data_IF_025146981095
#
_entry.id   IF_025146981095
#
_cell.length_a   1.000
_cell.length_b   1.000
_cell.length_c   1.000
_cell.angle_alpha   90.00
_cell.angle_beta   90.00
_cell.angle_gamma   90.00
#
_symmetry.space_group_name_H-M   'P 1'
#
loop_
_entity.id
_entity.type
_entity.pdbx_description
1 polymer ?
#
# COMPACT_ATOMS: atom_id res chain seq x y z
N UNK A 1 38.36 21.93 -34.48
CA UNK A 1 37.18 21.79 -32.91
C UNK A 1 37.31 23.06 -32.37
N UNK A 2 36.69 23.68 -31.64
CA UNK A 2 36.33 24.83 -31.38
C UNK A 2 36.64 24.92 -29.87
N UNK A 3 38.39 25.23 -29.55
CA UNK A 3 39.10 25.38 -28.09
C UNK A 3 37.26 25.68 -26.98
N UNK A 4 36.65 26.36 -27.39
CA UNK A 4 35.76 26.88 -26.29
C UNK A 4 34.82 25.72 -25.76
N UNK A 5 34.66 24.63 -26.89
CA UNK A 5 33.66 23.15 -25.89
C UNK A 5 34.94 22.78 -25.68
N UNK A 6 36.09 22.69 -25.81
CA UNK A 6 37.00 21.95 -25.14
C UNK A 6 37.52 22.04 -23.31
N UNK A 7 37.06 23.50 -23.39
CA UNK A 7 37.32 23.87 -22.18
C UNK A 7 36.04 23.67 -20.96
N UNK A 8 34.99 24.29 -21.70
CA UNK A 8 33.65 23.95 -20.78
C UNK A 8 33.49 22.09 -20.70
N UNK A 9 34.09 21.34 -21.00
CA UNK A 9 34.09 19.96 -21.18
C UNK A 9 34.79 19.47 -19.65
N UNK A 10 36.41 20.64 -19.73
CA UNK A 10 37.10 20.24 -18.79
C UNK A 10 37.04 21.00 -17.29
N UNK A 11 35.94 22.15 -17.21
CA UNK A 11 35.38 22.50 -16.51
C UNK A 11 34.23 22.09 -15.65
N UNK A 12 33.34 20.90 -16.11
CA UNK A 12 32.43 20.14 -16.14
C UNK A 12 33.41 19.10 -15.03
N UNK A 13 33.98 18.35 -15.87
CA UNK A 13 34.66 17.47 -14.98
C UNK A 13 35.15 18.03 -13.94
N UNK A 14 36.05 18.45 -13.67
CA UNK A 14 36.08 19.50 -12.74
C UNK A 14 35.86 20.02 -11.76
N UNK A 15 34.41 20.43 -11.85
CA UNK A 15 33.37 20.25 -10.69
C UNK A 15 33.06 18.59 -10.57
N UNK A 16 32.73 18.05 -11.36
CA UNK A 16 32.56 16.27 -10.69
C UNK A 16 32.99 16.05 -9.80
N UNK A 17 34.79 16.00 -9.71
CA UNK A 17 35.40 15.40 -8.73
C UNK A 17 35.29 16.49 -7.93
N UNK A 18 35.25 17.40 -7.85
CA UNK A 18 35.15 18.39 -6.86
C UNK A 18 34.08 17.91 -6.06
N UNK A 19 33.18 17.78 -6.40
CA UNK A 19 31.52 17.49 -5.74
C UNK A 19 32.03 16.06 -5.01
N UNK A 20 32.58 15.46 -5.58
CA UNK A 20 33.00 13.63 -5.14
C UNK A 20 33.46 13.64 -4.07
N UNK A 21 34.81 14.67 -4.28
CA UNK A 21 35.67 14.46 -2.96
C UNK A 21 35.43 15.21 -1.89
N UNK A 22 34.63 16.10 -2.08
CA UNK A 22 33.89 16.91 -1.15
C UNK A 22 32.89 16.16 -0.39
N UNK A 23 32.16 15.08 -1.27
CA UNK A 23 30.98 14.62 -0.43
C UNK A 23 31.89 13.02 0.28
N UNK A 24 32.74 12.75 -0.10
CA UNK A 24 33.20 11.66 0.44
C UNK A 24 34.07 12.01 2.08
N UNK A 25 34.90 13.38 1.97
CA UNK A 25 35.29 13.79 3.01
C UNK A 25 33.84 14.09 4.11
N UNK A 26 32.66 14.31 3.65
CA UNK A 26 31.80 14.41 4.48
C UNK A 26 31.40 13.60 5.31
N UNK A 27 31.04 12.52 4.19
CA UNK A 27 30.88 10.77 4.98
C UNK A 27 31.59 10.35 6.01
N UNK A 28 33.09 10.77 5.41
CA UNK A 28 34.18 10.42 6.20
C UNK A 28 34.17 10.91 7.74
N UNK A 29 33.89 12.02 7.50
CA UNK A 29 33.86 12.40 9.04
C UNK A 29 32.42 12.11 10.05
N UNK A 30 31.20 12.18 9.16
CA UNK A 30 30.28 11.38 9.68
C UNK A 30 30.80 9.95 10.17
N UNK A 31 31.43 9.67 9.56
CA UNK A 31 31.68 7.99 10.32
C UNK A 31 32.74 8.06 11.67
N UNK A 32 33.98 8.85 11.35
CA UNK A 32 34.80 8.91 12.44
C UNK A 32 34.22 9.39 13.85
N UNK A 33 33.06 10.45 13.56
CA UNK A 33 32.27 10.92 14.97
C UNK A 33 31.24 10.00 15.08
N UNK A 34 30.90 8.63 14.51
CA UNK A 34 29.42 7.80 14.44
C UNK A 34 30.21 6.91 15.55
N UNK A 35 30.01 7.17 17.26
CA UNK A 35 29.50 5.86 18.42
C UNK A 35 27.77 5.10 18.48
N UNK A 36 28.00 3.72 18.39
CA UNK A 36 27.27 2.80 17.83
C UNK A 36 26.73 3.05 19.58
N UNK A 37 25.52 3.34 20.07
CA UNK A 37 24.75 3.50 20.93
C UNK A 37 23.69 2.36 21.00
N UNK A 38 24.37 1.16 20.95
CA UNK A 38 24.02 0.03 21.45
C UNK A 38 24.86 -1.47 20.48
N UNK A 39 25.92 -1.46 21.01
CA UNK A 39 26.22 -2.92 20.22
C UNK A 39 25.00 -3.94 19.94
N UNK A 40 24.78 -4.54 19.17
CA UNK A 40 24.17 -5.75 18.88
C UNK A 40 25.43 -6.85 19.62
N UNK A 41 24.77 -7.49 20.67
CA UNK A 41 25.63 -9.00 21.34
C UNK A 41 25.29 -10.21 19.93
N UNK A 42 26.82 -9.91 19.65
CA UNK A 42 27.20 -11.46 18.96
C UNK A 42 26.37 -12.76 19.66
N UNK A 43 25.22 -12.74 18.85
CA UNK A 43 24.38 -14.56 19.27
C UNK A 43 25.42 -15.69 17.95
N UNK A 44 25.98 -16.49 18.47
CA UNK A 44 26.81 -17.45 18.29
C UNK A 44 25.95 -17.44 17.15
N UNK A 45 26.51 -17.99 15.80
CA UNK A 45 25.95 -19.14 14.91
C UNK A 45 25.36 -20.49 15.58
N UNK A 46 24.61 -20.94 15.65
CA UNK A 46 23.91 -22.06 15.78
C UNK A 46 23.01 -22.99 14.67
N UNK A 47 23.47 -24.08 14.40
CA UNK A 47 23.19 -24.28 12.97
C UNK A 47 21.93 -24.69 12.81
N UNK A 48 21.35 -24.54 11.52
CA UNK A 48 20.28 -24.90 10.38
C UNK A 48 19.86 -26.11 11.11
N UNK A 49 18.98 -26.32 11.74
CA UNK A 49 17.37 -27.34 11.63
C UNK A 49 16.86 -26.63 12.79
N UNK A 50 15.25 -26.39 12.60
CA UNK A 50 14.16 -27.32 12.68
C UNK A 50 13.45 -25.40 12.75
N UNK A 51 12.31 -25.76 12.09
CA UNK A 51 11.40 -24.54 11.93
C UNK A 51 10.56 -24.24 13.17
N UNK A 52 10.48 -23.28 13.73
CA UNK A 52 9.96 -22.63 14.19
C UNK A 52 9.77 -21.27 14.09
N UNK A 53 8.73 -20.63 13.14
CA UNK A 53 8.71 -19.23 12.90
C UNK A 53 7.46 -18.79 13.75
N UNK A 54 7.49 -18.47 14.55
CA UNK A 54 7.05 -17.51 15.52
C UNK A 54 6.08 -16.37 15.36
N UNK A 55 4.72 -16.93 14.31
CA UNK A 55 3.93 -16.64 13.49
C UNK A 55 3.36 -14.91 13.86
N UNK A 56 3.14 -15.00 15.49
CA UNK A 56 2.64 -13.71 16.06
C UNK A 56 3.17 -12.60 16.07
N UNK A 57 4.24 -12.35 16.14
CA UNK A 57 5.13 -10.90 16.31
C UNK A 57 5.27 -10.30 14.91
N UNK A 58 5.31 -10.94 13.82
CA UNK A 58 5.64 -10.06 12.97
C UNK A 58 4.38 -10.14 11.85
N UNK A 59 3.17 -10.67 12.00
CA UNK A 59 1.88 -9.70 11.61
C UNK A 59 1.26 -8.47 11.52
N UNK A 60 2.22 -7.79 12.36
CA UNK A 60 2.20 -6.61 12.79
C UNK A 60 3.52 -5.14 12.28
N UNK A 61 3.91 -6.12 11.08
CA UNK A 61 5.17 -5.37 10.24
C UNK A 61 5.37 -5.66 9.12
N UNK A 62 4.09 -6.11 8.37
CA UNK A 62 4.21 -6.38 6.60
C UNK A 62 4.13 -5.16 6.12
N UNK A 63 5.16 -4.94 5.91
CA UNK A 63 5.76 -3.27 5.13
C UNK A 63 4.40 -3.21 3.48
N UNK A 64 5.11 -3.97 3.00
CA UNK A 64 4.53 -4.32 1.57
C UNK A 64 5.37 -5.86 0.62
N UNK A 65 4.88 -6.37 -0.28
CA UNK A 65 5.43 -7.48 -0.96
C UNK A 65 4.82 -7.49 -2.42
N UNK A 66 6.12 -8.18 -3.47
CA UNK A 66 5.72 -7.93 -4.46
C UNK A 66 5.33 -9.67 -5.01
N UNK A 67 3.99 -9.32 -5.40
CA UNK A 67 3.17 -11.03 -6.27
C UNK A 67 3.02 -10.93 -7.27
N UNK A 68 3.13 -12.12 -8.32
CA UNK A 68 3.53 -11.94 -9.71
C UNK A 68 1.88 -12.02 -10.05
N UNK A 69 1.66 -11.16 -11.33
CA UNK A 69 0.34 -11.34 -11.78
C UNK A 69 0.15 -12.00 -13.40
N UNK A 70 -0.76 -12.03 -14.12
CA UNK A 70 -0.78 -12.12 -15.13
C UNK A 70 -1.35 -11.35 -16.64
N UNK A 71 -1.05 -11.64 -17.75
CA UNK A 71 -0.96 -10.26 -18.87
C UNK A 71 -2.55 -9.80 -18.95
N UNK A 72 -2.46 -8.45 -19.22
CA UNK A 72 -3.75 -8.35 -19.34
C UNK A 72 -4.94 -8.91 -20.46
N UNK A 73 -6.11 -9.14 -20.48
CA UNK A 73 -7.14 -10.04 -20.86
C UNK A 73 -7.93 -9.23 -21.46
N UNK A 74 -8.60 -9.94 -22.62
CA UNK A 74 -9.95 -9.02 -23.17
C UNK A 74 -10.84 -9.82 -22.70
N UNK A 75 -12.32 -9.42 -22.14
CA UNK A 75 -13.17 -9.61 -21.49
C UNK A 75 -14.46 -9.22 -22.84
N UNK A 76 -15.18 -9.63 -22.61
CA UNK A 76 -16.33 -9.00 -23.67
C UNK A 76 -17.84 -9.36 -22.45
N UNK A 77 -17.15 -8.22 -22.05
CA UNK A 77 -17.81 -7.15 -20.83
C UNK A 77 -18.75 -6.27 -21.02
N UNK A 78 -20.09 -5.55 -20.64
CA UNK A 78 -20.72 -4.41 -20.64
C UNK A 78 -21.01 -3.70 -19.42
N UNK A 79 -19.77 -3.05 -19.07
CA UNK A 79 -19.90 -2.43 -17.43
C UNK A 79 -19.06 -0.86 -17.76
N UNK A 80 -19.60 0.15 -16.64
CA UNK A 80 -19.57 1.41 -16.77
C UNK A 80 -18.63 1.66 -15.62
N UNK A 81 -18.01 0.90 -15.00
CA UNK A 81 -17.18 0.45 -13.51
C UNK A 81 -15.94 0.25 -14.31
N UNK A 82 -14.85 0.64 -13.81
CA UNK A 82 -13.35 -0.42 -14.01
C UNK A 82 -13.32 -1.53 -13.31
N UNK A 83 -14.22 -2.26 -12.66
CA UNK A 83 -14.22 -3.67 -12.34
C UNK A 83 -15.04 -4.52 -12.68
N UNK A 84 -14.34 -5.91 -12.91
CA UNK A 84 -15.62 -6.84 -13.15
C UNK A 84 -15.35 -8.11 -12.37
N UNK A 85 -16.67 -8.32 -11.80
CA UNK A 85 -15.92 -9.87 -11.10
C UNK A 85 -16.77 -10.91 -11.85
N UNK A 86 -15.35 -11.97 -12.26
CA UNK A 86 -15.90 -13.29 -13.69
C UNK A 86 -15.27 -14.84 -13.34
N UNK A 87 -15.44 -15.25 -13.53
CA UNK A 87 -15.30 -16.61 -12.95
C UNK A 87 -14.64 -16.83 -11.80
N UNK A 88 -15.10 -16.14 -10.77
CA UNK A 88 -13.99 -16.63 -9.57
C UNK A 88 -13.25 -15.55 -9.53
N UNK A 89 -13.11 -14.45 -9.85
CA UNK A 89 -11.75 -13.47 -9.87
C UNK A 89 -12.33 -11.88 -10.15
N UNK A 90 -11.64 -11.15 -9.55
CA UNK A 90 -11.64 -9.59 -10.31
C UNK A 90 -11.00 -9.58 -11.20
N UNK A 91 -11.47 -8.80 -11.78
CA UNK A 91 -10.77 -8.05 -13.06
C UNK A 91 -10.98 -6.86 -12.99
N UNK A 92 -9.72 -5.74 -13.14
CA UNK A 92 -9.62 -4.00 -13.11
C UNK A 92 -9.69 -3.50 -14.51
N UNK A 93 -9.80 -2.57 -15.02
CA UNK A 93 -9.48 -1.88 -16.28
C UNK A 93 -9.01 -0.28 -15.98
N UNK A 94 -7.77 0.26 -16.49
CA UNK A 94 -7.34 1.08 -16.25
C UNK A 94 -7.36 1.93 -18.01
N UNK A 95 -8.15 1.37 -18.88
CA UNK A 95 -8.11 2.06 -20.46
C UNK A 95 -9.27 1.82 -20.84
N UNK A 96 -10.46 1.99 -19.81
CA UNK A 96 -12.11 2.18 -19.78
C UNK A 96 -12.49 0.33 -20.53
N UNK A 97 -12.01 -0.28 -20.23
CA UNK A 97 -12.77 -1.77 -20.34
C UNK A 97 -11.89 -2.52 -22.15
N UNK A 98 -10.91 -1.88 -22.42
CA UNK A 98 -10.53 -2.29 -23.46
C UNK A 98 -9.22 -3.48 -22.74
N UNK A 99 -8.87 -3.64 -22.21
CA UNK A 99 -8.24 -4.65 -20.77
C UNK A 99 -8.43 -4.81 -19.95
N UNK A 100 -7.99 -6.10 -19.41
CA UNK A 100 -8.52 -6.04 -18.00
C UNK A 100 -7.56 -6.70 -17.00
N UNK A 101 -7.14 -6.90 -16.53
CA UNK A 101 -6.02 -6.89 -15.14
C UNK A 101 -6.71 -8.01 -14.30
N UNK A 102 -6.14 -9.18 -14.31
CA UNK A 102 -6.36 -9.88 -13.35
C UNK A 102 -6.39 -9.91 -12.04
N UNK A 103 -7.07 -9.89 -10.71
CA UNK A 103 -5.82 -9.39 -9.61
C UNK A 103 -5.59 -10.78 -8.83
N UNK A 104 -4.22 -10.91 -8.74
CA UNK A 104 -3.73 -12.41 -8.03
C UNK A 104 -4.26 -12.50 -6.65
N UNK A 105 -4.65 -13.78 -6.09
CA UNK A 105 -4.53 -14.05 -5.06
C UNK A 105 -3.15 -13.96 -4.25
N UNK A 106 -2.90 -13.34 -3.13
CA UNK A 106 -1.86 -13.89 -2.13
C UNK A 106 -1.95 -14.97 -1.52
N UNK A 107 -0.45 -15.55 -1.74
CA UNK A 107 -0.72 -17.39 -1.25
C UNK A 107 0.39 -17.06 0.38
N UNK A 108 0.26 -16.40 0.27
CA UNK A 108 1.31 -16.07 1.86
C UNK A 108 0.59 -15.95 2.50
N UNK A 109 0.92 -16.70 3.99
CA UNK A 109 0.19 -16.08 5.58
C UNK A 109 0.35 -14.80 5.92
N UNK A 110 -0.45 -14.72 6.31
CA UNK A 110 -1.04 -13.10 7.42
C UNK A 110 -1.45 -12.03 6.61
N UNK A 111 -1.84 -12.59 4.61
CA UNK A 111 -2.34 -11.46 3.88
C UNK A 111 -3.73 -12.16 3.76
N UNK A 112 -5.01 -11.27 3.40
CA UNK A 112 -6.22 -11.80 2.93
C UNK A 112 -5.81 -12.44 1.78
N UNK A 113 -6.47 -13.44 0.88
CA UNK A 113 -7.01 -13.67 -0.48
C UNK A 113 -8.20 -13.02 -0.97
N UNK A 114 -7.77 -12.35 -1.71
CA UNK A 114 -9.09 -11.82 -2.26
C UNK A 114 -10.19 -12.40 -3.37
N UNK A 115 -9.78 -13.39 -3.60
CA UNK A 115 -11.11 -14.45 -3.83
C UNK A 115 -11.56 -15.15 -2.57
N UNK A 116 -11.87 -14.48 -1.57
CA UNK A 116 -12.39 -14.65 -0.22
C UNK A 116 -13.37 -13.55 -0.03
N UNK A 117 -13.17 -12.66 -0.81
CA UNK A 117 -13.79 -11.07 -0.68
C UNK A 117 -14.42 -10.53 -1.35
N UNK A 118 -14.67 -11.54 -2.29
CA UNK A 118 -15.09 -11.40 -4.20
C UNK A 118 -16.61 -10.54 -3.69
N UNK A 119 -17.19 -11.18 -3.00
CA UNK A 119 -18.66 -10.87 -2.50
C UNK A 119 -18.91 -9.52 -1.80
N UNK A 120 -17.94 -9.21 -1.69
CA UNK A 120 -17.76 -7.84 -0.33
C UNK A 120 -17.07 -6.65 -1.39
N UNK A 121 -16.66 -6.66 -2.56
CA UNK A 121 -16.18 -5.83 -3.60
C UNK A 121 -16.92 -4.74 -3.78
N UNK A 122 -16.60 -3.44 -3.06
CA UNK A 122 -17.63 -2.45 -4.21
C UNK A 122 -17.14 -1.45 -5.07
N UNK A 123 -17.22 -0.68 -5.41
CA UNK A 123 -16.59 0.50 -6.19
C UNK A 123 -15.59 1.31 -5.22
N UNK A 124 -16.29 1.72 -3.80
CA UNK A 124 -15.44 2.07 -3.24
C UNK A 124 -14.68 1.76 -2.54
N UNK A 125 -14.07 0.55 -2.93
CA UNK A 125 -12.94 0.00 -2.34
C UNK A 125 -11.61 -0.42 -3.74
N UNK A 126 -11.89 0.11 -4.93
CA UNK A 126 -11.12 -0.15 -5.84
C UNK A 126 -11.12 1.67 -6.48
N UNK A 127 -9.69 1.82 -6.50
CA UNK A 127 -9.07 3.31 -6.96
C UNK A 127 -8.71 2.46 -8.28
N UNK A 128 -8.93 3.68 -9.16
CA UNK A 128 -8.43 3.61 -10.68
C UNK A 128 -7.95 4.72 -11.33
N UNK A 129 -6.70 4.79 -11.61
CA UNK A 129 -6.35 6.21 -12.37
C UNK A 129 -5.75 5.76 -13.72
N UNK A 130 -5.18 6.14 -14.73
CA UNK A 130 -4.46 6.00 -15.70
C UNK A 130 -3.11 5.35 -15.50
N UNK A 131 -2.37 5.60 -14.28
CA UNK A 131 -1.08 5.08 -13.64
C UNK A 131 -1.20 4.07 -12.54
N UNK A 132 -2.14 4.55 -11.96
CA UNK A 132 -2.23 2.89 -10.75
C UNK A 132 -3.73 2.39 -10.39
N UNK A 133 -3.66 1.02 -10.09
CA UNK A 133 -4.81 0.58 -9.65
C UNK A 133 -4.72 0.33 -8.21
N UNK A 134 -5.43 0.90 -6.96
CA UNK A 134 -5.58 0.26 -5.41
C UNK A 134 -6.72 -0.44 -5.01
N UNK A 135 -6.48 -1.67 -4.54
CA UNK A 135 -7.96 -2.53 -3.90
C UNK A 135 -7.89 -2.90 -2.53
N UNK A 136 -8.76 -2.30 -2.17
CA UNK A 136 -8.81 -2.84 -0.44
C UNK A 136 -9.94 -4.14 -0.17
N UNK A 137 -9.55 -4.52 0.88
CA UNK A 137 -10.28 -5.76 0.77
C UNK A 137 -9.72 -6.24 2.62
N UNK A 138 -10.37 -7.07 3.16
CA UNK A 138 -9.25 -8.08 4.24
C UNK A 138 -10.68 -7.78 5.43
N UNK A 139 -9.75 -8.43 6.53
CA UNK A 139 -10.55 -7.69 7.86
C UNK A 139 -10.93 -9.21 8.23
N UNK A 140 -11.74 -9.89 7.75
CA UNK A 140 -12.38 -10.93 9.04
C UNK A 140 -10.67 -11.89 9.38
N UNK A 141 -11.75 -12.11 10.55
CA UNK A 141 -11.47 -12.80 11.66
C UNK A 141 -9.58 -12.87 12.42
N UNK A 142 -9.10 -13.25 11.61
CA UNK A 142 -7.24 -13.15 12.26
C UNK A 142 -6.60 -12.26 11.29
N UNK A 143 -7.67 -11.77 10.11
CA UNK A 143 -6.50 -11.36 9.29
C UNK A 143 -7.10 -9.85 9.43
N UNK A 144 -5.35 -9.02 9.02
CA UNK A 144 -5.71 -7.82 8.67
C UNK A 144 -6.51 -7.45 7.59
N UNK A 145 -6.79 -5.94 7.46
CA UNK A 145 -7.17 -5.34 6.13
C UNK A 145 -5.65 -4.92 5.20
N UNK A 146 -5.70 -5.55 3.93
CA UNK A 146 -5.22 -5.90 3.03
C UNK A 146 -5.38 -4.84 1.89
N UNK A 147 -4.35 -4.63 1.61
CA UNK A 147 -4.04 -3.62 -0.26
C UNK A 147 -3.07 -4.09 -1.54
N UNK A 148 -4.12 -4.18 -2.16
CA UNK A 148 -3.17 -4.94 -3.16
C UNK A 148 -2.93 -3.50 -4.33
N UNK A 149 -1.92 -3.60 -5.07
CA UNK A 149 -1.82 -2.26 -6.28
C UNK A 149 -0.89 -2.89 -6.77
N UNK A 150 -0.89 -2.36 -8.33
CA UNK A 150 -0.57 -2.54 -9.42
C UNK A 150 -0.19 -1.25 -10.21
N UNK A 151 0.44 -0.72 -10.77
CA UNK A 151 1.02 0.31 -11.86
C UNK A 151 0.39 0.07 -13.04
N UNK A 152 0.51 1.30 -14.02
CA UNK A 152 0.53 0.77 -15.68
C UNK A 152 1.35 0.49 -16.07
N UNK A 153 3.19 0.69 -15.40
CA UNK A 153 4.25 0.54 -16.11
C UNK A 153 4.03 -1.30 -16.18
N UNK A 154 3.66 -2.18 -15.10
CA UNK A 154 3.63 -3.08 -15.08
C UNK A 154 2.60 -4.16 -15.97
N UNK A 155 1.41 -2.98 -16.19
CA UNK A 155 0.62 -3.68 -16.92
C UNK A 155 -0.70 -5.12 -16.37
N UNK A 156 -0.17 -5.17 -15.03
CA UNK A 156 -0.83 -6.16 -13.90
C UNK A 156 0.02 -7.61 -14.24
N UNK A 157 1.18 -7.57 -14.19
CA UNK A 157 1.92 -8.36 -14.72
C UNK A 157 2.65 -8.55 -13.05
N UNK A 158 3.20 -7.31 -12.43
CA UNK A 158 3.57 -7.51 -10.97
C UNK A 158 2.83 -6.42 -10.55
N UNK A 159 2.01 -6.60 -8.58
CA UNK A 159 1.20 -6.11 -8.00
C UNK A 159 2.08 -5.68 -6.42
N UNK A 160 1.74 -5.50 -5.62
CA UNK A 160 2.09 -4.71 -4.44
C UNK A 160 1.07 -5.00 -3.51
N UNK A 161 1.22 -6.22 -2.49
CA UNK A 161 0.36 -6.51 -1.14
C UNK A 161 1.23 -5.88 -0.16
N UNK A 162 -0.18 -4.99 0.36
CA UNK A 162 0.48 -4.53 1.67
C UNK A 162 -0.62 -4.66 3.27
N UNK A 163 -0.53 -4.44 4.29
CA UNK A 163 -1.47 -4.51 5.42
C UNK A 163 -1.71 -3.00 5.96
N UNK A 164 -2.75 -2.95 6.89
CA UNK A 164 -3.01 -2.20 7.82
C UNK A 164 -2.80 -3.22 9.32
N UNK A 165 -1.78 -2.80 10.27
CA UNK A 165 -1.88 -3.90 10.79
C UNK A 165 -2.70 -3.48 12.53
N UNK A 166 -3.56 -4.27 13.45
CA UNK A 166 -3.96 -4.23 13.87
C UNK A 166 -5.77 -3.75 13.88
N UNK A 167 -6.01 -4.44 12.30
CA UNK A 167 -7.31 -4.44 11.84
C UNK A 167 -7.95 -5.64 11.81
N UNK A 168 -7.47 -6.41 11.91
CA UNK A 168 -7.90 -7.78 12.40
C UNK A 168 -9.50 -7.47 13.14
N UNK A 169 -10.62 -7.92 13.02
CA UNK A 169 -11.57 -7.70 13.94
C UNK A 169 -12.12 -9.10 14.68
N UNK A 170 -11.20 -10.57 14.62
CA UNK A 170 -11.38 -11.67 15.25
C UNK A 170 -12.64 -12.16 15.13
N UNK A 171 -13.61 -12.03 14.16
CA UNK A 171 -14.62 -12.53 13.84
C UNK A 171 -14.86 -13.01 12.47
N UNK A 172 -14.76 -14.47 12.21
CA UNK A 172 -15.07 -15.03 10.88
C UNK A 172 -16.27 -14.86 10.07
N UNK A 173 -17.31 -14.25 10.63
CA UNK A 173 -18.47 -14.10 9.94
C UNK A 173 -18.90 -12.59 10.13
N UNK A 174 -17.86 -11.71 10.25
CA UNK A 174 -18.10 -9.86 10.66
C UNK A 174 -17.46 -9.58 9.34
N UNK A 175 -17.45 -8.49 8.63
CA UNK A 175 -16.41 -7.83 8.28
C UNK A 175 -16.57 -6.08 8.42
N UNK A 176 -15.59 -5.52 7.60
CA UNK A 176 -15.98 -4.03 7.42
C UNK A 176 -17.16 -3.80 6.91
N UNK A 177 -18.23 -2.86 7.33
CA UNK A 177 -19.44 -3.00 6.73
C UNK A 177 -19.21 -2.35 5.26
N UNK A 178 -18.32 -1.48 5.64
CA UNK A 178 -18.05 -0.56 3.80
C UNK A 178 -16.15 -0.26 4.14
N UNK A 179 -15.94 -0.31 3.03
CA UNK A 179 -14.31 0.22 2.82
C UNK A 179 -14.14 1.45 2.00
N UNK A 180 -13.07 2.54 1.78
CA UNK A 180 -12.91 3.38 1.06
C UNK A 180 -11.88 3.75 0.53
N UNK A 181 -11.08 3.51 -0.37
CA UNK A 181 -10.25 3.63 -0.94
C UNK A 181 -9.46 4.68 -1.58
N UNK A 182 -9.32 6.09 -1.71
CA UNK A 182 -8.72 6.87 -3.34
C UNK A 182 -7.27 7.04 -2.51
N UNK A 183 -6.72 7.90 -3.67
CA UNK A 183 -5.29 8.55 -3.62
C UNK A 183 -5.53 10.10 -4.14
N UNK A 184 -4.80 11.50 -3.27
CA UNK A 184 -5.16 12.55 -3.48
C UNK A 184 -3.58 12.77 -4.17
N UNK A 185 -3.58 13.95 -4.53
CA UNK A 185 -1.91 15.28 -4.89
C UNK A 185 -1.31 13.76 -6.01
N UNK A 186 -1.46 13.87 -6.74
CA UNK A 186 -1.13 13.12 -7.96
C UNK A 186 -0.39 12.34 -7.44
N UNK A 187 -1.41 11.32 -6.43
CA UNK A 187 -1.37 9.50 -6.32
C UNK A 187 -0.12 9.30 -5.36
N UNK A 188 0.22 10.78 -4.86
CA UNK A 188 1.17 10.73 -3.65
C UNK A 188 0.86 10.23 -2.36
N UNK A 189 -0.50 10.75 -1.87
CA UNK A 189 -1.28 10.86 -0.63
C UNK A 189 -2.10 9.77 -0.90
N UNK A 190 -2.16 8.99 -0.12
CA UNK A 190 -3.79 7.95 -0.05
C UNK A 190 -4.90 7.94 1.40
N UNK A 191 -5.54 7.63 0.89
CA UNK A 191 -6.75 8.16 2.08
C UNK A 191 -7.63 6.64 1.74
N UNK A 192 -7.59 5.94 3.41
CA UNK A 192 -8.48 5.29 3.34
C UNK A 192 -9.78 5.22 4.43
N UNK A 193 -10.88 5.17 4.48
CA UNK A 193 -11.97 5.05 5.46
C UNK A 193 -12.48 3.80 5.54
N UNK A 194 -12.71 3.37 6.84
CA UNK A 194 -13.58 2.10 7.17
C UNK A 194 -14.63 2.35 7.98
N UNK A 195 -15.57 1.35 7.94
CA UNK A 195 -17.25 1.58 8.49
C UNK A 195 -17.04 -0.01 9.48
N UNK A 196 -16.64 0.02 10.44
CA UNK A 196 -17.04 -1.16 11.20
C UNK A 196 -18.17 -1.33 11.30
N UNK A 197 -19.33 -2.33 11.14
CA UNK A 197 -20.44 -2.91 11.27
C UNK A 197 -20.52 -3.14 12.74
N UNK A 198 -21.18 -2.43 14.24
CA UNK A 198 -20.84 -2.69 15.41
C UNK A 198 -22.54 -3.23 15.97
N UNK A 199 -22.88 -4.09 16.85
CA UNK A 199 -23.96 -4.77 17.42
C UNK A 199 -24.87 -4.14 17.85
N UNK A 200 -24.64 -2.36 17.83
CA UNK A 200 -25.72 -1.58 18.53
C UNK A 200 -25.70 -0.93 16.61
N UNK A 201 -25.56 -0.71 15.97
CA UNK A 201 -25.88 -0.60 14.60
C UNK A 201 -24.86 1.13 14.55
N UNK A 202 -24.25 1.50 15.14
CA UNK A 202 -23.59 2.81 15.68
C UNK A 202 -22.39 2.93 14.41
N UNK A 203 -21.85 1.93 13.50
CA UNK A 203 -21.09 2.04 12.75
C UNK A 203 -19.21 2.87 13.20
N UNK A 204 -18.40 2.16 13.67
CA UNK A 204 -17.35 2.75 13.86
C UNK A 204 -16.52 3.28 12.78
N UNK A 205 -16.62 4.32 12.44
CA UNK A 205 -15.42 5.13 11.25
C UNK A 205 -14.20 4.70 11.87
N UNK A 206 -13.33 4.56 11.12
CA UNK A 206 -11.75 4.55 11.30
C UNK A 206 -11.24 5.61 9.75
N UNK A 207 -10.20 5.76 9.93
CA UNK A 207 -9.24 6.98 8.59
C UNK A 207 -7.84 6.33 8.80
N UNK A 208 -7.13 6.28 7.78
CA UNK A 208 -6.15 6.05 7.25
C UNK A 208 -5.33 7.00 6.43
N UNK A 209 -3.96 7.30 6.19
CA UNK A 209 -3.19 8.05 5.27
C UNK A 209 -1.87 7.29 4.91
N UNK A 210 -1.83 7.12 3.46
CA UNK A 210 -0.70 6.85 3.09
C UNK A 210 -0.16 8.25 2.87
N UNK A 211 1.44 8.36 2.97
CA UNK A 211 2.35 9.35 2.44
C UNK A 211 3.62 8.70 0.89
N UNK A 212 3.71 7.47 0.82
CA UNK A 212 4.33 6.90 0.25
C UNK A 212 3.73 6.39 -0.97
N UNK A 213 2.81 6.49 -1.43
CA UNK A 213 1.87 6.09 -2.70
C UNK A 213 0.85 4.79 -2.45
N UNK A 214 0.87 4.43 -0.87
CA UNK A 214 0.24 3.60 -0.36
C UNK A 214 0.67 2.04 -0.24
N UNK A 215 1.83 2.44 -0.13
CA UNK A 215 3.48 1.68 0.86
C UNK A 215 2.59 1.53 2.08
N UNK A 216 2.79 2.33 2.66
CA UNK A 216 2.04 2.26 4.33
C UNK A 216 1.22 2.89 4.39
N UNK A 217 0.44 2.71 5.46
CA UNK A 217 -1.23 3.26 6.03
C UNK A 217 -0.32 3.54 7.72
N UNK A 218 -0.65 5.07 7.73
CA UNK A 218 -0.91 5.26 9.33
C UNK A 218 -2.81 5.42 9.47
N UNK A 219 -3.28 5.22 10.80
CA UNK A 219 -3.94 5.55 11.86
C UNK A 219 -3.95 6.97 11.72
N UNK A 220 -5.27 7.72 11.64
CA UNK A 220 -5.21 9.28 11.75
C UNK A 220 -6.33 9.15 12.84
N UNK A 221 -5.36 9.94 14.21
CA UNK A 221 -6.65 10.03 15.41
C UNK A 221 -7.78 11.29 14.90
N UNK A 222 -8.89 10.72 15.45
CA UNK A 222 -10.38 11.50 15.50
C UNK A 222 -10.29 12.99 15.77
N UNK A 223 -9.32 13.40 16.86
CA UNK A 223 -9.28 14.74 16.94
C UNK A 223 -8.34 15.67 16.09
N UNK A 224 -7.48 15.00 15.12
CA UNK A 224 -6.82 15.39 14.15
C UNK A 224 -7.51 15.82 12.90
N UNK A 225 -7.33 16.99 12.48
CA UNK A 225 -8.13 18.14 11.29
C UNK A 225 -8.50 16.81 10.08
N UNK A 226 -7.49 16.26 9.68
CA UNK A 226 -7.01 15.24 8.56
C UNK A 226 -8.27 14.52 8.63
N UNK A 227 -8.63 13.80 9.96
CA UNK A 227 -9.44 12.91 10.17
C UNK A 227 -10.80 13.26 9.40
N UNK A 228 -11.07 14.69 9.81
CA UNK A 228 -12.16 15.29 8.87
C UNK A 228 -12.69 15.62 7.56
N UNK A 229 -11.38 15.74 7.24
CA UNK A 229 -11.15 16.02 5.52
C UNK A 229 -10.85 14.47 5.05
N UNK A 230 -10.77 13.62 5.51
CA UNK A 230 -10.48 12.11 4.85
C UNK A 230 -12.35 11.62 4.89
N UNK A 231 -12.85 12.10 6.20
CA UNK A 231 -14.19 11.61 6.23
C UNK A 231 -15.00 12.12 4.76
N UNK A 232 -14.55 13.66 5.10
CA UNK A 232 -15.18 14.66 4.07
C UNK A 232 -15.28 14.13 2.55
N UNK A 233 -13.79 14.07 2.14
CA UNK A 233 -13.66 13.18 1.09
C UNK A 233 -14.54 12.20 0.67
N UNK A 234 -14.43 11.01 1.29
CA UNK A 234 -15.33 10.04 1.34
C UNK A 234 -17.01 10.75 1.43
N UNK A 235 -16.99 11.83 1.58
CA UNK A 235 -19.07 12.03 1.57
C UNK A 235 -19.54 11.32 3.40
N UNK A 236 -18.34 10.76 4.21
CA UNK A 236 -18.86 10.32 5.54
C UNK A 236 -18.88 11.26 6.35
N UNK A 237 -19.07 12.59 6.27
CA UNK A 237 -18.93 13.81 7.51
C UNK A 237 -20.06 14.12 8.23
N UNK A 238 -21.27 12.63 8.10
CA UNK A 238 -22.46 12.78 8.27
C UNK A 238 -22.22 11.70 9.22
N UNK A 239 -21.55 10.74 9.69
CA UNK A 239 -21.44 9.61 10.50
C UNK A 239 -20.17 10.24 11.58
N UNK A 240 -20.09 11.52 11.87
CA UNK A 240 -18.83 12.41 13.46
C UNK A 240 -20.65 12.48 13.91
N UNK A 241 -20.54 11.58 15.07
CA UNK A 241 -21.37 12.07 16.34
C UNK A 241 -20.61 12.85 17.06
N UNK A 242 -20.71 14.06 16.66
CA UNK A 242 -20.32 15.48 18.03
C UNK A 242 -20.99 15.26 18.99
N UNK A 243 -21.42 14.37 19.16
CA UNK A 243 -21.93 14.41 20.81
C UNK A 243 -20.62 14.11 22.23
N UNK A 244 -19.64 15.15 22.00
CA UNK A 244 -19.53 15.26 23.64
C UNK A 244 -20.45 15.40 24.55
#
# INVERSE_FOLDING_TARGET
MNHKKIVIAILTIALGLGAYYGSKGIVNKVNENYTETNPLKEEKKKDTSENYVDTTTDIDRMISRAIDGEHPVTLNVKTEENYVIRDGSLYITMDKGKSWLKVPDDKDAGYAKISGYLDEIEVSNVYTSNNKTAIIYGGKGSENISIITTESEYNGEAWSVGTISKTANHNLNRTYERMYIDFVDDEKTGYIATIEKTVDGKGRVRAYRSVNTGVTWDPVDREDNLYKDILNHFKLGGLIDDKK
#
